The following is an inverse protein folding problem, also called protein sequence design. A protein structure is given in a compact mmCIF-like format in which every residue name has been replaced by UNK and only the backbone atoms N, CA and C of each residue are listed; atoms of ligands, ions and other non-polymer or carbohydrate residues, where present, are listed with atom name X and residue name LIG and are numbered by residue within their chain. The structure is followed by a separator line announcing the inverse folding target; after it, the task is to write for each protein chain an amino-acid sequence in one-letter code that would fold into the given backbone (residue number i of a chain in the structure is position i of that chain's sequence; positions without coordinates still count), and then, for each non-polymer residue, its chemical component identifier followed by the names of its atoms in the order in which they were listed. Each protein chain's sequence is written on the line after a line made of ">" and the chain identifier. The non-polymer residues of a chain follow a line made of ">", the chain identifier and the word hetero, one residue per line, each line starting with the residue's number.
data_IF_412587563287
#
_entry.id   IF_412587563287
#
_cell.length_a   1.000
_cell.length_b   1.000
_cell.length_c   1.000
_cell.angle_alpha   90.00
_cell.angle_beta   90.00
_cell.angle_gamma   90.00
#
_symmetry.space_group_name_H-M   'P 1'
#
loop_
_entity.id
_entity.type
_entity.pdbx_description
1 polymer ?
#
# COMPACT_ATOMS: atom_id res chain seq x y z
N UNK A 1 -1.69 2.68 -39.40
CA UNK A 1 -1.44 1.37 -40.20
C UNK A 1 -2.32 1.20 -38.77
N UNK A 2 -3.38 0.04 -39.28
CA UNK A 2 -3.98 -1.20 -38.32
C UNK A 2 -3.31 -2.58 -38.33
N UNK A 3 -3.50 -2.80 -36.63
CA UNK A 3 -3.08 -4.37 -35.87
C UNK A 3 -3.07 -5.27 -37.21
N UNK A 4 -3.93 -5.28 -38.28
CA UNK A 4 -3.97 -6.45 -39.15
C UNK A 4 -2.92 -6.13 -39.98
N UNK A 5 -2.87 -5.15 -40.86
CA UNK A 5 -1.46 -4.94 -41.65
C UNK A 5 -0.45 -5.78 -40.49
N UNK A 6 -0.13 -5.26 -39.45
CA UNK A 6 1.29 -5.08 -38.86
C UNK A 6 1.47 -6.95 -38.87
N UNK A 7 -0.02 -7.45 -38.44
CA UNK A 7 0.01 -8.88 -38.36
C UNK A 7 0.85 -9.83 -39.76
N UNK A 8 0.26 -8.63 -40.88
CA UNK A 8 0.50 -9.72 -42.03
C UNK A 8 1.85 -9.20 -42.92
N UNK A 9 2.03 -8.40 -42.42
CA UNK A 9 3.56 -8.15 -42.26
C UNK A 9 4.60 -8.84 -41.23
N UNK A 10 4.32 -9.50 -40.17
CA UNK A 10 4.41 -10.11 -39.46
C UNK A 10 4.92 -11.63 -39.90
N UNK A 11 3.92 -11.95 -40.56
CA UNK A 11 3.24 -13.59 -40.97
C UNK A 11 4.26 -14.41 -42.34
N UNK A 12 4.47 -12.76 -43.49
CA UNK A 12 5.47 -12.87 -44.44
C UNK A 12 7.16 -13.04 -43.53
N UNK A 13 7.59 -11.92 -42.79
CA UNK A 13 8.74 -12.46 -41.79
C UNK A 13 9.44 -13.75 -41.67
N UNK A 14 7.64 -14.14 -40.74
CA UNK A 14 8.10 -15.51 -40.26
C UNK A 14 8.29 -16.43 -41.48
N UNK A 15 7.15 -16.32 -42.58
CA UNK A 15 7.69 -17.10 -44.13
C UNK A 15 8.90 -17.49 -44.26
N UNK A 16 9.17 -16.16 -44.53
CA UNK A 16 10.78 -16.40 -45.22
C UNK A 16 12.08 -16.55 -44.28
N UNK A 17 11.56 -16.28 -42.77
CA UNK A 17 12.87 -17.21 -42.11
C UNK A 17 12.50 -18.62 -41.41
N UNK A 18 11.60 -18.94 -42.19
CA UNK A 18 11.07 -20.60 -42.09
C UNK A 18 11.70 -21.05 -43.00
N UNK A 19 11.61 -20.48 -44.14
CA UNK A 19 11.96 -21.37 -45.72
C UNK A 19 13.58 -21.04 -45.79
N UNK A 20 14.23 -19.37 -45.02
CA UNK A 20 16.01 -19.75 -45.02
C UNK A 20 15.83 -18.66 -46.43
N UNK A 21 16.54 -17.23 -46.88
CA UNK A 21 17.21 -16.45 -47.37
C UNK A 21 17.80 -16.92 -48.07
N UNK A 22 18.97 -17.99 -48.03
CA UNK A 22 19.16 -18.89 -49.46
C UNK A 22 18.50 -19.72 -50.25
N UNK A 23 17.08 -20.11 -50.01
CA UNK A 23 15.82 -20.72 -50.29
C UNK A 23 14.86 -19.93 -51.23
N UNK A 24 14.61 -19.13 -50.61
CA UNK A 24 13.62 -18.08 -51.11
C UNK A 24 14.42 -16.59 -50.64
N UNK A 25 14.79 -15.70 -51.99
CA UNK A 25 15.40 -14.55 -51.23
C UNK A 25 14.25 -13.34 -50.79
N UNK A 26 14.26 -12.88 -49.70
CA UNK A 26 13.62 -11.87 -48.80
C UNK A 26 13.23 -10.68 -49.40
N UNK A 27 11.81 -10.55 -50.16
CA UNK A 27 11.54 -9.26 -50.82
C UNK A 27 11.35 -8.22 -49.54
N UNK A 28 11.91 -7.08 -49.91
CA UNK A 28 11.82 -5.96 -48.49
C UNK A 28 10.51 -5.59 -48.42
N UNK A 29 10.12 -5.49 -47.46
CA UNK A 29 8.43 -5.50 -46.97
C UNK A 29 8.18 -3.85 -46.87
N UNK A 30 7.36 -3.39 -47.71
CA UNK A 30 6.66 -2.01 -47.61
C UNK A 30 5.90 -2.23 -46.92
N UNK A 31 5.43 -0.68 -46.26
CA UNK A 31 4.61 -0.15 -45.37
C UNK A 31 4.78 1.07 -45.61
N UNK A 32 3.55 2.08 -45.38
CA UNK A 32 3.60 3.42 -45.10
C UNK A 32 4.19 4.34 -43.90
N UNK A 33 4.52 5.42 -44.16
CA UNK A 33 5.09 6.30 -42.63
C UNK A 33 6.27 6.23 -42.02
N UNK A 34 5.87 6.28 -41.08
CA UNK A 34 7.57 6.00 -40.18
C UNK A 34 8.58 4.70 -40.27
N UNK A 35 6.90 3.66 -40.45
CA UNK A 35 7.84 2.38 -40.39
C UNK A 35 8.42 1.65 -41.74
N UNK A 36 7.43 2.03 -42.70
CA UNK A 36 7.94 2.56 -44.09
C UNK A 36 9.68 3.16 -44.56
N UNK A 37 9.86 4.02 -43.83
CA UNK A 37 11.13 4.36 -43.18
C UNK A 37 12.33 3.92 -42.86
N UNK A 38 11.73 2.99 -41.43
CA UNK A 38 12.52 2.11 -40.51
C UNK A 38 12.94 1.20 -41.84
N UNK A 39 12.03 0.26 -42.27
CA UNK A 39 12.19 -0.79 -43.32
C UNK A 39 13.29 -0.63 -44.23
N UNK A 40 13.11 0.47 -44.70
CA UNK A 40 14.15 1.11 -45.94
C UNK A 40 15.59 1.61 -45.13
N UNK A 41 15.57 2.19 -44.06
CA UNK A 41 16.62 2.81 -43.55
C UNK A 41 18.17 1.83 -43.88
N UNK A 42 17.91 0.37 -43.66
CA UNK A 42 19.43 -0.29 -44.30
C UNK A 42 19.26 -0.74 -45.75
N UNK A 43 20.60 -1.06 -46.15
CA UNK A 43 20.60 -1.89 -47.16
C UNK A 43 20.21 -3.30 -47.34
N UNK A 44 19.83 -3.23 -48.44
CA UNK A 44 18.73 -4.50 -48.87
C UNK A 44 19.14 -5.27 -49.88
N UNK A 45 20.70 -5.19 -50.03
CA UNK A 45 21.77 -6.06 -50.87
C UNK A 45 21.78 -7.44 -50.23
N UNK A 46 21.90 -7.07 -48.70
CA UNK A 46 21.97 -8.47 -47.74
C UNK A 46 20.77 -8.64 -47.18
N UNK A 47 20.28 -9.84 -48.11
CA UNK A 47 18.96 -10.33 -47.13
C UNK A 47 19.09 -11.16 -46.00
N UNK A 48 19.76 -11.71 -45.35
CA UNK A 48 19.58 -11.59 -44.38
C UNK A 48 19.64 -10.40 -43.01
N UNK A 49 19.96 -9.89 -43.46
CA UNK A 49 20.62 -8.35 -42.92
C UNK A 49 18.71 -7.65 -43.13
N UNK A 50 18.18 -7.67 -44.20
CA UNK A 50 16.88 -7.01 -44.76
C UNK A 50 15.86 -7.65 -43.43
N UNK A 51 16.03 -9.16 -43.77
CA UNK A 51 14.99 -9.93 -43.09
C UNK A 51 15.26 -10.08 -41.38
N UNK A 52 16.15 -9.53 -40.61
CA UNK A 52 16.46 -9.00 -39.49
C UNK A 52 15.73 -7.96 -39.34
N UNK A 53 16.29 -6.80 -39.73
CA UNK A 53 16.21 -5.37 -39.48
C UNK A 53 14.80 -4.95 -39.75
N UNK A 54 13.91 -5.93 -40.55
CA UNK A 54 12.59 -5.85 -40.72
C UNK A 54 12.02 -6.66 -39.16
N UNK A 55 12.40 -7.98 -39.26
CA UNK A 55 11.72 -8.20 -37.64
C UNK A 55 12.08 -7.73 -36.55
N UNK A 56 13.36 -6.85 -36.05
CA UNK A 56 13.57 -5.76 -34.97
C UNK A 56 12.80 -4.30 -35.41
N UNK A 57 12.30 -4.13 -36.32
CA UNK A 57 11.39 -2.79 -36.76
C UNK A 57 10.11 -3.57 -36.08
N UNK A 58 9.21 -4.59 -37.04
CA UNK A 58 7.87 -4.92 -37.19
C UNK A 58 7.93 -5.41 -35.46
N UNK A 59 8.93 -6.25 -34.71
CA UNK A 59 8.80 -6.74 -33.45
C UNK A 59 8.50 -5.73 -32.27
N UNK A 60 8.95 -4.52 -32.74
CA UNK A 60 9.03 -3.50 -31.83
C UNK A 60 7.49 -2.59 -31.74
N UNK A 61 7.43 -2.43 -33.84
CA UNK A 61 5.58 -1.82 -33.86
C UNK A 61 4.93 -2.45 -32.66
N UNK A 62 4.63 -3.91 -32.84
CA UNK A 62 3.77 -4.77 -32.21
C UNK A 62 3.59 -4.93 -30.59
N UNK A 63 5.14 -4.76 -30.18
CA UNK A 63 4.68 -4.55 -28.65
C UNK A 63 4.76 -3.08 -28.22
N UNK A 64 4.55 -1.90 -29.33
CA UNK A 64 4.99 -0.51 -28.31
C UNK A 64 3.41 -0.07 -29.21
N UNK A 65 2.90 -0.92 -30.27
CA UNK A 65 1.45 -0.18 -30.80
C UNK A 65 0.34 -1.17 -30.21
N UNK A 66 0.75 -2.13 -29.56
CA UNK A 66 -0.50 -2.46 -28.54
C UNK A 66 -1.50 -1.70 -27.82
N UNK A 67 -2.21 -1.44 -28.59
CA UNK A 67 -3.46 -0.58 -27.61
C UNK A 67 -3.87 -1.42 -26.71
N UNK A 68 -4.17 -0.85 -25.20
CA UNK A 68 -4.52 -1.87 -24.11
C UNK A 68 -5.81 -2.17 -24.52
N UNK A 69 -6.56 -3.70 -24.40
CA UNK A 69 -7.40 -4.12 -24.83
C UNK A 69 -8.77 -2.97 -24.34
N UNK A 70 -9.47 -2.10 -25.09
CA UNK A 70 -10.56 -1.39 -24.60
C UNK A 70 -12.25 -1.93 -25.05
N UNK A 71 -12.90 -2.22 -24.11
CA UNK A 71 -13.06 -1.62 -22.84
C UNK A 71 -12.65 -2.89 -21.58
N UNK A 72 -12.49 -2.05 -20.28
CA UNK A 72 -11.99 -3.31 -19.72
C UNK A 72 -13.63 -3.22 -18.52
N UNK A 73 -14.72 -3.41 -19.36
CA UNK A 73 -15.72 -3.27 -18.73
C UNK A 73 -16.34 -2.64 -17.68
N UNK A 74 -14.88 -1.77 -17.40
CA UNK A 74 -15.76 -0.87 -15.58
C UNK A 74 -14.88 0.57 -16.20
N UNK A 75 -15.53 1.47 -15.96
CA UNK A 75 -14.73 3.08 -15.59
C UNK A 75 -13.26 2.66 -14.68
N UNK A 76 -12.39 3.05 -14.77
CA UNK A 76 -11.61 3.08 -14.88
C UNK A 76 -11.52 4.07 -13.17
N UNK A 77 -10.98 3.58 -11.79
CA UNK A 77 -10.84 4.74 -10.75
C UNK A 77 -10.62 5.87 -10.67
N UNK A 78 -11.07 7.03 -9.83
CA UNK A 78 -10.52 8.21 -9.87
C UNK A 78 -8.93 8.03 -9.42
N UNK A 79 -8.03 8.66 -10.11
CA UNK A 79 -6.61 8.98 -9.58
C UNK A 79 -6.36 9.27 -7.99
N UNK A 80 -5.78 8.48 -7.16
CA UNK A 80 -5.26 8.63 -6.10
C UNK A 80 -4.74 9.84 -6.24
N UNK A 81 -5.27 10.91 -5.03
CA UNK A 81 -4.58 12.31 -4.56
C UNK A 81 -2.85 11.97 -4.39
N UNK A 82 -2.70 13.30 -4.28
CA UNK A 82 -1.28 13.66 -4.10
C UNK A 82 -1.14 13.34 -2.58
N UNK A 83 -0.08 13.14 -2.52
CA UNK A 83 0.13 12.70 -0.37
C UNK A 83 1.24 13.86 0.20
N UNK A 84 0.69 14.46 0.61
CA UNK A 84 1.25 15.73 1.30
C UNK A 84 2.45 15.39 2.23
N UNK A 85 2.59 13.74 2.55
CA UNK A 85 3.68 13.43 3.37
C UNK A 85 4.96 13.00 2.43
N UNK A 86 6.08 13.39 3.04
CA UNK A 86 7.65 13.17 2.73
C UNK A 86 7.74 11.70 2.17
N UNK A 87 7.96 10.93 1.48
CA UNK A 87 8.69 9.56 1.32
C UNK A 87 9.67 8.85 1.99
N UNK A 88 10.21 8.45 2.75
CA UNK A 88 11.34 8.04 3.45
C UNK A 88 12.31 8.00 2.60
N UNK A 89 13.65 8.34 3.21
CA UNK A 89 14.75 7.87 2.05
C UNK A 89 14.99 6.32 1.77
N UNK A 90 15.70 6.21 0.77
CA UNK A 90 15.90 5.05 -0.07
C UNK A 90 16.67 3.87 1.00
N UNK A 91 17.43 4.18 1.75
CA UNK A 91 17.83 3.23 2.01
C UNK A 91 17.55 3.07 3.44
N UNK A 92 16.26 3.71 4.11
CA UNK A 92 15.52 3.37 5.27
C UNK A 92 14.46 2.67 4.28
N UNK A 93 13.94 2.81 3.24
CA UNK A 93 12.57 1.70 2.61
C UNK A 93 13.27 0.09 1.86
N UNK A 94 14.64 0.40 1.53
CA UNK A 94 15.38 -0.93 1.37
C UNK A 94 15.39 -1.75 2.44
N UNK A 95 14.98 -1.45 3.62
CA UNK A 95 15.02 -2.32 5.13
C UNK A 95 13.86 -2.77 5.03
N UNK A 96 12.47 -2.58 4.15
CA UNK A 96 11.50 -3.23 4.51
C UNK A 96 11.67 -4.82 3.85
N UNK A 97 12.32 -4.92 3.26
CA UNK A 97 12.92 -6.60 2.07
C UNK A 97 13.49 -7.26 3.50
N UNK A 98 14.34 -6.85 4.19
CA UNK A 98 14.97 -7.45 5.35
C UNK A 98 14.36 -7.61 6.51
N UNK A 99 13.17 -7.24 6.91
CA UNK A 99 12.54 -7.83 7.95
C UNK A 99 11.70 -9.05 7.58
N UNK A 100 12.09 -10.02 8.71
CA UNK A 100 11.48 -11.04 8.70
C UNK A 100 9.97 -11.79 9.83
N UNK A 101 9.47 -12.26 9.48
CA UNK A 101 8.23 -12.61 10.03
C UNK A 101 8.69 -13.19 11.12
N UNK A 102 9.57 -13.63 11.53
CA UNK A 102 10.13 -14.54 12.60
C UNK A 102 11.09 -12.95 13.90
N UNK A 103 11.42 -12.05 13.30
CA UNK A 103 11.34 -10.75 14.15
C UNK A 103 10.43 -9.97 14.16
N UNK A 104 9.24 -9.82 14.49
CA UNK A 104 8.18 -8.78 14.16
C UNK A 104 8.55 -7.86 14.76
N UNK A 105 9.01 -7.55 15.84
CA UNK A 105 9.69 -6.25 17.07
C UNK A 105 10.39 -5.49 15.44
N UNK A 106 11.17 -6.04 15.11
CA UNK A 106 12.55 -5.04 13.87
C UNK A 106 10.95 -4.36 13.32
N UNK A 107 9.90 -4.79 12.65
CA UNK A 107 9.23 -4.09 11.21
C UNK A 107 8.20 -3.14 12.42
N UNK A 108 8.22 -3.25 13.87
CA UNK A 108 7.58 -2.35 14.48
C UNK A 108 7.80 -0.96 14.89
N UNK A 109 9.21 -1.39 15.38
CA UNK A 109 10.50 -0.54 15.65
C UNK A 109 10.51 0.49 14.52
N UNK A 110 10.60 -0.02 13.31
CA UNK A 110 11.27 0.43 12.14
C UNK A 110 9.79 1.72 11.86
N UNK A 111 8.36 0.93 11.56
CA UNK A 111 7.19 1.42 11.86
C UNK A 111 7.21 2.68 12.89
N UNK A 112 7.40 2.76 14.21
CA UNK A 112 7.51 3.67 15.02
C UNK A 112 8.14 4.96 14.55
N UNK A 113 9.62 4.52 14.11
CA UNK A 113 10.35 5.67 13.82
C UNK A 113 10.21 6.09 12.83
N UNK A 114 9.01 5.73 11.30
CA UNK A 114 8.66 6.22 10.69
C UNK A 114 7.83 7.16 10.80
N UNK A 115 6.45 6.91 11.85
CA UNK A 115 5.87 7.57 12.00
C UNK A 115 6.38 8.90 12.82
N UNK A 116 7.42 8.52 13.74
CA UNK A 116 7.93 9.70 14.61
C UNK A 116 8.28 11.00 13.42
N UNK A 117 9.10 10.35 12.30
CA UNK A 117 9.53 11.07 11.46
C UNK A 117 8.52 11.95 10.29
N UNK A 118 7.48 11.35 10.88
CA UNK A 118 6.22 11.27 9.59
C UNK A 118 6.09 11.34 8.42
N UNK A 119 7.04 9.94 7.96
CA UNK A 119 7.46 9.66 7.00
C UNK A 119 6.22 8.47 6.31
N UNK A 120 6.27 8.56 4.85
CA UNK A 120 5.35 7.50 4.23
C UNK A 120 6.38 6.37 3.91
N UNK A 121 5.95 5.24 3.08
CA UNK A 121 6.38 4.43 2.25
C UNK A 121 6.51 5.03 0.99
N UNK A 122 7.97 4.76 -0.11
CA UNK A 122 7.42 4.55 -1.40
C UNK A 122 6.54 4.02 -1.97
N UNK A 123 5.80 4.25 -2.97
CA UNK A 123 4.60 4.10 -3.76
C UNK A 123 4.90 2.22 -4.20
N UNK A 124 6.00 2.05 -4.88
CA UNK A 124 6.36 0.71 -4.82
C UNK A 124 6.34 -0.42 -3.94
N UNK A 125 6.47 0.16 -2.60
CA UNK A 125 6.79 -0.83 -1.72
C UNK A 125 5.05 -0.74 -0.70
N UNK A 126 4.35 0.46 -0.93
CA UNK A 126 3.19 0.22 -0.14
C UNK A 126 2.38 -1.52 0.04
N UNK A 127 2.06 -1.77 -1.15
CA UNK A 127 2.00 -3.45 -1.23
C UNK A 127 2.42 -4.38 0.03
N UNK A 128 3.83 -4.46 -0.33
CA UNK A 128 4.69 -5.43 0.91
C UNK A 128 4.64 -4.75 2.37
N UNK A 129 4.79 -3.43 2.68
CA UNK A 129 4.27 -2.69 3.98
C UNK A 129 2.62 -3.15 4.15
N UNK A 130 1.75 -3.14 3.44
CA UNK A 130 0.47 -3.07 4.40
C UNK A 130 0.51 -4.81 4.24
N UNK A 131 0.99 -5.84 3.51
CA UNK A 131 0.81 -7.37 3.79
C UNK A 131 1.22 -7.50 5.09
N UNK A 132 2.74 -6.74 5.19
CA UNK A 132 3.28 -7.57 6.64
C UNK A 132 2.90 -6.61 8.04
N UNK A 133 2.08 -5.50 8.29
CA UNK A 133 1.96 -5.07 8.91
C UNK A 133 0.41 -4.95 9.26
N UNK A 134 0.05 -5.67 8.71
CA UNK A 134 -1.76 -6.04 9.11
C UNK A 134 -1.63 -6.94 10.11
N UNK A 135 -0.61 -8.20 10.64
CA UNK A 135 -0.70 -8.70 11.91
C UNK A 135 0.21 -8.10 12.96
N UNK A 136 1.21 -7.13 12.93
CA UNK A 136 2.39 -6.71 13.45
C UNK A 136 2.35 -5.14 13.85
N UNK A 137 2.08 -4.45 13.29
CA UNK A 137 1.40 -3.26 13.58
C UNK A 137 0.25 -2.08 12.86
N UNK A 138 -0.58 -2.37 12.60
CA UNK A 138 -1.64 -2.58 11.89
C UNK A 138 -2.03 -1.00 11.62
N UNK A 139 -2.02 -0.07 12.84
CA UNK A 139 -2.01 1.18 13.10
C UNK A 139 -0.97 1.95 12.40
N UNK A 140 -0.18 1.67 12.19
CA UNK A 140 1.28 2.28 12.23
C UNK A 140 1.53 1.94 10.57
N UNK A 141 1.48 0.55 9.98
CA UNK A 141 1.26 0.20 9.29
C UNK A 141 0.07 1.16 7.96
N UNK A 142 -1.12 1.16 8.55
CA UNK A 142 -2.25 2.11 7.63
C UNK A 142 -1.43 3.80 7.56
N UNK A 143 -1.27 4.34 8.37
CA UNK A 143 -0.69 5.35 8.96
C UNK A 143 0.56 5.32 7.81
N UNK A 144 1.76 4.98 7.65
CA UNK A 144 2.65 5.03 7.09
C UNK A 144 3.09 4.51 5.39
N UNK A 145 1.64 3.80 5.43
CA UNK A 145 1.24 3.30 3.59
C UNK A 145 0.70 4.65 2.99
N UNK A 146 0.44 5.59 3.93
CA UNK A 146 0.03 7.21 3.21
C UNK A 146 -1.58 7.09 2.41
N UNK A 147 -1.65 7.83 1.52
CA UNK A 147 -2.88 8.48 0.60
C UNK A 147 -2.45 7.02 -0.52
N UNK A 148 -1.25 6.90 -0.88
CA UNK A 148 -1.19 5.73 -2.23
C UNK A 148 -1.72 4.37 -1.39
N UNK A 149 -1.46 4.01 -0.09
CA UNK A 149 -1.57 2.40 0.34
C UNK A 149 -3.24 2.68 0.26
N UNK A 150 -4.07 3.91 1.36
CA UNK A 150 -5.12 3.66 1.33
C UNK A 150 -5.75 3.27 -0.04
N UNK A 151 -5.16 4.38 -0.54
CA UNK A 151 -6.58 3.99 -2.30
C UNK A 151 -6.08 2.65 -2.70
N UNK A 152 -4.99 2.52 -2.60
CA UNK A 152 -5.02 0.79 -2.92
C UNK A 152 -5.94 -0.04 -2.29
N UNK A 153 -6.15 -0.16 -0.98
CA UNK A 153 -6.87 -1.12 0.01
C UNK A 153 -7.71 -0.98 -0.87
N UNK A 154 -8.88 0.54 -0.67
CA UNK A 154 -9.87 0.75 -1.13
C UNK A 154 -10.32 -0.03 -2.81
N UNK A 155 -9.53 -0.11 -3.46
CA UNK A 155 -9.48 -0.02 -5.08
C UNK A 155 -9.39 -1.68 -4.95
N UNK A 156 -8.67 -3.00 -4.84
CA UNK A 156 -8.76 -3.90 -4.22
C UNK A 156 -9.34 -4.83 -3.28
N UNK A 157 -10.15 -3.94 -2.58
CA UNK A 157 -10.98 -4.24 -1.47
C UNK A 157 -10.10 -5.49 -0.52
N UNK A 158 -8.46 -5.44 -0.41
CA UNK A 158 -7.83 -6.24 0.13
C UNK A 158 -6.90 -5.06 1.50
N UNK A 159 -6.35 -5.54 2.55
CA UNK A 159 -5.82 -4.58 3.66
C UNK A 159 -6.83 -3.96 3.95
N UNK A 160 -8.45 -4.42 4.22
CA UNK A 160 -9.20 -3.81 5.05
C UNK A 160 -9.02 -2.83 6.13
N UNK A 161 -7.80 -3.41 6.91
CA UNK A 161 -7.53 -2.48 8.05
C UNK A 161 -6.94 -0.96 8.07
N UNK A 162 -6.36 -1.27 6.30
CA UNK A 162 -5.80 0.46 5.93
C UNK A 162 -6.75 1.44 5.24
N UNK A 163 -8.21 0.64 4.73
CA UNK A 163 -9.12 1.12 3.95
C UNK A 163 -9.85 2.35 4.42
N UNK A 164 -9.10 3.28 5.28
CA UNK A 164 -10.32 4.38 5.89
C UNK A 164 -9.40 5.52 5.88
N UNK A 165 -10.43 6.74 5.89
CA UNK A 165 -9.46 8.16 6.40
C UNK A 165 -9.59 9.00 7.42
N UNK A 166 -8.76 9.65 8.54
CA UNK A 166 -9.66 9.68 9.60
C UNK A 166 -10.28 10.61 9.98
N UNK A 167 -10.09 11.73 9.45
CA UNK A 167 -11.49 12.37 8.88
C UNK A 167 -12.62 11.72 9.31
N UNK A 168 -12.58 10.77 7.81
CA UNK A 168 -14.01 9.81 7.38
C UNK A 168 -14.51 9.06 9.15
N UNK A 169 -15.09 9.65 9.77
CA UNK A 169 -15.47 8.01 10.54
C UNK A 169 -17.01 7.53 10.50
N UNK A 170 -16.87 6.98 8.95
CA UNK A 170 -17.60 5.66 8.20
C UNK A 170 -16.71 4.50 9.04
N UNK A 171 -15.69 4.14 8.50
CA UNK A 171 -14.71 3.44 8.96
C UNK A 171 -15.28 3.06 10.70
N UNK A 172 -14.84 3.93 11.58
CA UNK A 172 -15.38 3.63 12.51
C UNK A 172 -17.05 3.57 12.92
N UNK A 173 -18.32 3.88 12.42
CA UNK A 173 -19.47 3.55 12.81
C UNK A 173 -19.77 2.37 12.06
N UNK A 174 -19.08 1.93 11.14
CA UNK A 174 -19.69 0.97 10.00
C UNK A 174 -18.78 -0.29 9.37
N UNK A 175 -17.62 -0.11 9.91
CA UNK A 175 -16.36 -1.00 9.45
C UNK A 175 -16.12 -2.03 10.23
N UNK A 176 -15.64 -3.20 9.14
CA UNK A 176 -15.25 -4.64 9.79
C UNK A 176 -14.46 -4.35 11.41
N UNK A 177 -14.67 -4.95 12.55
CA UNK A 177 -13.80 -5.25 13.42
C UNK A 177 -11.84 -4.88 13.36
N UNK A 178 -11.53 -5.53 12.33
CA UNK A 178 -10.31 -4.83 12.06
C UNK A 178 -9.88 -3.19 11.48
N UNK A 179 -10.87 -2.84 10.74
CA UNK A 179 -11.02 -1.69 10.82
C UNK A 179 -11.42 -0.52 11.91
N UNK A 180 -12.17 -0.63 12.43
CA UNK A 180 -12.59 -0.15 13.32
C UNK A 180 -11.33 0.04 14.58
N UNK A 181 -10.82 -1.01 15.22
CA UNK A 181 -9.94 -0.84 16.05
C UNK A 181 -8.30 -0.16 15.65
N UNK A 182 -8.19 -0.04 14.03
CA UNK A 182 -7.07 0.02 13.67
C UNK A 182 -7.24 1.53 13.28
N UNK A 183 -8.57 1.77 12.78
CA UNK A 183 -9.30 3.65 12.75
C UNK A 183 -8.71 3.68 14.67
N UNK A 184 -9.35 3.34 15.23
CA UNK A 184 -9.18 4.13 16.74
C UNK A 184 -7.50 3.66 17.27
N UNK A 185 -7.15 3.17 17.13
CA UNK A 185 -5.29 3.12 17.15
C UNK A 185 -4.58 4.12 16.19
N UNK A 186 -5.23 4.59 15.03
CA UNK A 186 -4.60 5.46 14.64
C UNK A 186 -4.85 6.68 14.59
N UNK A 187 -6.10 6.91 15.39
CA UNK A 187 -6.63 8.40 15.88
C UNK A 187 -5.77 8.14 16.99
N UNK A 188 -5.44 7.02 18.01
CA UNK A 188 -4.99 7.15 19.39
C UNK A 188 -3.19 7.95 18.74
N UNK A 189 -2.47 7.45 17.90
CA UNK A 189 -1.45 7.85 17.53
C UNK A 189 -1.20 9.43 17.24
N UNK A 190 -2.19 9.84 16.33
CA UNK A 190 -2.59 11.23 15.89
C UNK A 190 -2.86 12.48 16.80
N UNK A 191 -4.24 11.84 17.81
CA UNK A 191 -5.50 12.66 17.95
C UNK A 191 -5.78 11.75 19.04
N UNK A 192 -5.22 11.76 20.33
CA UNK A 192 -5.22 10.75 21.14
C UNK A 192 -6.67 11.20 21.84
N UNK A 193 -6.67 12.12 22.15
CA UNK A 193 -8.11 12.75 22.98
C UNK A 193 -9.51 12.83 22.01
N UNK A 194 -9.54 12.91 20.41
CA UNK A 194 -10.51 12.81 19.67
C UNK A 194 -10.52 11.08 19.64
N UNK A 195 -10.01 10.07 20.02
CA UNK A 195 -10.15 8.88 20.11
C UNK A 195 -10.68 8.56 21.58
N UNK A 196 -10.29 8.87 22.72
CA UNK A 196 -11.12 8.82 23.68
C UNK A 196 -12.63 9.27 23.48
N UNK A 197 -13.10 10.57 23.11
CA UNK A 197 -14.06 11.47 22.89
C UNK A 197 -14.97 10.13 22.22
N UNK A 198 -14.43 9.45 21.02
CA UNK A 198 -14.86 8.33 19.86
C UNK A 198 -15.52 7.22 20.90
N UNK A 199 -14.55 6.50 21.61
CA UNK A 199 -14.70 5.55 22.13
C UNK A 199 -15.93 5.68 23.38
N UNK A 200 -15.96 7.02 24.12
CA UNK A 200 -16.62 7.06 25.76
C UNK A 200 -18.51 7.04 24.64
N UNK A 201 -18.21 8.01 23.76
CA UNK A 201 -19.72 8.27 22.99
C UNK A 201 -20.41 7.04 22.39
N UNK A 202 -19.32 5.72 22.12
CA UNK A 202 -20.49 4.73 21.48
C UNK A 202 -19.98 3.96 22.44
N UNK A 203 -19.74 4.21 23.81
CA UNK A 203 -19.21 2.83 24.94
C UNK A 203 -20.48 1.96 25.22
N UNK A 204 -21.45 2.65 25.77
CA UNK A 204 -22.33 2.08 26.11
C UNK A 204 -23.48 1.23 25.23
N UNK A 205 -23.08 1.23 24.01
CA UNK A 205 -23.58 0.96 22.42
C UNK A 205 -23.12 -0.31 21.96
N UNK A 206 -21.62 -0.46 22.68
CA UNK A 206 -20.33 -1.68 22.28
C UNK A 206 -21.24 -2.92 22.68
N UNK A 207 -21.15 -3.87 22.50
CA UNK A 207 -21.25 -5.32 22.57
C UNK A 207 -19.82 -5.90 23.60
N UNK A 208 -19.64 -6.70 24.95
CA UNK A 208 -18.74 -6.68 24.95
C UNK A 208 -17.42 -6.81 24.92
N UNK A 209 -17.66 -7.96 24.21
CA UNK A 209 -16.37 -8.44 23.02
C UNK A 209 -15.45 -7.23 22.29
N UNK A 210 -16.29 -6.87 21.92
CA UNK A 210 -16.10 -5.18 20.75
C UNK A 210 -15.09 -4.46 21.96
N UNK A 211 -16.15 -4.13 23.64
CA UNK A 211 -15.35 -3.07 24.21
C UNK A 211 -14.02 -3.47 24.79
N UNK A 212 -13.39 -4.77 24.71
CA UNK A 212 -12.55 -5.66 25.03
C UNK A 212 -11.23 -5.15 23.69
N UNK A 213 -12.03 -5.63 22.88
CA UNK A 213 -10.89 -5.06 21.73
C UNK A 213 -10.68 -3.81 20.90
N UNK A 214 -11.40 -2.90 21.49
CA UNK A 214 -11.50 -1.25 21.76
C UNK A 214 -10.71 -0.73 22.29
N UNK A 215 -10.71 -1.10 23.75
CA UNK A 215 -9.79 -0.73 24.86
C UNK A 215 -8.16 -0.76 24.91
N UNK A 216 -8.03 -2.06 24.21
CA UNK A 216 -6.88 -2.17 23.54
C UNK A 216 -6.00 -1.35 22.65
N UNK A 217 -7.16 -0.23 21.82
CA UNK A 217 -6.44 0.92 21.15
C UNK A 217 -5.91 1.98 22.26
N UNK A 218 -5.86 2.20 23.24
CA UNK A 218 -5.31 3.40 24.52
C UNK A 218 -4.56 2.85 24.51
N UNK A 219 -3.59 1.93 24.67
CA UNK A 219 -2.49 1.11 24.70
C UNK A 219 -1.53 2.67 23.88
N UNK A 220 -1.67 2.93 23.20
CA UNK A 220 -1.21 3.53 21.74
C UNK A 220 -1.29 5.20 22.57
N UNK A 221 -0.22 5.53 23.01
CA UNK A 221 -0.17 6.92 23.56
C UNK A 221 -0.72 7.52 25.17
N UNK A 222 -1.24 5.78 25.33
CA UNK A 222 -1.93 5.95 26.83
C UNK A 222 -1.40 7.18 27.74
N UNK A 223 -2.30 7.81 28.81
CA UNK A 223 -1.80 8.91 29.49
C UNK A 223 -3.10 9.37 30.53
N UNK A 224 -2.59 9.80 31.74
CA UNK A 224 -3.81 10.28 32.89
C UNK A 224 -4.93 10.52 32.12
N UNK A 225 -5.25 11.33 30.91
CA UNK A 225 -6.51 12.01 30.71
C UNK A 225 -7.45 10.42 30.37
N UNK A 226 -6.73 9.57 30.47
CA UNK A 226 -7.46 8.28 30.02
C UNK A 226 -7.97 7.75 30.99
N UNK A 227 -7.24 8.04 32.06
CA UNK A 227 -7.73 7.39 33.65
C UNK A 227 -9.25 7.37 34.08
N UNK A 228 -9.92 8.63 34.10
CA UNK A 228 -11.81 8.47 34.43
C UNK A 228 -11.93 7.73 33.46
N UNK A 229 -11.85 7.46 32.53
CA UNK A 229 -12.61 6.53 31.44
C UNK A 229 -12.31 5.44 31.95
N UNK A 230 -11.07 4.44 32.03
CA UNK A 230 -10.48 3.56 32.58
C UNK A 230 -10.91 3.16 33.54
N UNK A 231 -11.36 4.17 35.04
CA UNK A 231 -11.39 3.88 36.25
C UNK A 231 -12.57 3.62 36.25
N UNK A 232 -13.66 4.39 35.54
CA UNK A 232 -15.08 3.73 34.88
C UNK A 232 -15.20 2.67 34.79
N UNK A 233 -14.75 2.43 33.64
CA UNK A 233 -14.96 0.79 33.12
C UNK A 233 -14.44 -0.18 33.83
N UNK A 234 -13.59 -0.19 34.68
CA UNK A 234 -13.04 -1.29 35.73
C UNK A 234 -14.04 -1.07 36.44
N UNK A 235 -14.98 -0.50 37.45
CA UNK A 235 -15.40 -0.44 38.29
C UNK A 235 -17.06 -1.12 37.93
N UNK A 236 -17.90 -0.22 36.64
CA UNK A 236 -19.06 -0.91 36.08
C UNK A 236 -19.15 -1.79 35.07
N UNK A 237 -18.57 -1.98 34.37
CA UNK A 237 -18.51 -3.05 33.30
C UNK A 237 -19.31 -3.92 33.52
N UNK A 238 -20.12 -4.42 32.78
CA UNK A 238 -20.60 -5.86 33.32
C UNK A 238 -19.61 -6.96 33.23
N UNK A 239 -18.89 -6.87 32.22
CA UNK A 239 -17.95 -7.75 31.84
C UNK A 239 -16.58 -8.15 32.31
N UNK A 240 -16.40 -9.27 32.80
CA UNK A 240 -15.41 -9.58 33.82
C UNK A 240 -13.92 -9.14 32.36
N UNK A 241 -14.11 -9.61 31.50
CA UNK A 241 -12.32 -9.64 30.40
C UNK A 241 -12.27 -8.17 30.09
N UNK A 242 -13.50 -7.24 30.37
CA UNK A 242 -13.60 -5.72 30.08
C UNK A 242 -13.21 -4.97 31.10
N UNK A 243 -13.59 -5.28 32.19
CA UNK A 243 -12.78 -4.61 33.32
C UNK A 243 -11.29 -5.03 33.98
N UNK A 244 -10.97 -6.48 33.48
CA UNK A 244 -9.25 -7.24 33.54
C UNK A 244 -8.72 -6.12 32.38
N UNK A 245 -9.15 -5.63 31.52
CA UNK A 245 -8.60 -5.16 30.12
C UNK A 245 -8.59 -3.77 30.91
N UNK A 246 -9.39 -2.95 31.20
CA UNK A 246 -9.18 -1.36 31.71
C UNK A 246 -8.36 -1.22 33.02
N UNK A 247 -8.09 -2.19 33.90
CA UNK A 247 -7.21 -2.40 35.36
C UNK A 247 -6.10 -3.06 34.29
N UNK A 248 -5.64 -3.31 33.66
CA UNK A 248 -4.34 -3.99 32.74
C UNK A 248 -3.71 -2.54 32.17
N UNK A 249 -5.02 -1.48 31.90
CA UNK A 249 -4.14 -0.60 31.23
C UNK A 249 -4.13 0.63 32.44
N UNK A 250 -4.62 0.24 33.74
CA UNK A 250 -4.70 1.55 35.05
C UNK A 250 -3.19 1.46 35.50
N UNK A 251 -3.18 -0.10 35.43
CA UNK A 251 -1.33 -0.48 35.97
C UNK A 251 -0.10 -0.10 35.15
N UNK A 252 -0.21 -0.66 33.97
CA UNK A 252 0.52 0.13 32.48
C UNK A 252 1.15 1.69 32.98
N UNK A 253 -0.56 2.72 33.16
CA UNK A 253 -0.24 4.02 33.68
C UNK A 253 0.68 4.38 35.02
N UNK A 254 0.28 3.86 36.18
CA UNK A 254 0.44 3.82 37.44
C UNK A 254 2.03 3.86 36.93
N UNK A 255 2.53 2.86 36.16
CA UNK A 255 4.10 2.33 35.90
C UNK A 255 4.93 2.98 34.97
N UNK A 256 4.10 3.91 34.18
CA UNK A 256 4.82 4.60 32.87
C UNK A 256 5.71 5.25 33.62
N UNK A 257 6.91 5.46 33.04
CA UNK A 257 7.66 6.65 33.36
C UNK A 257 7.11 8.12 33.15
N UNK A 258 8.02 9.45 34.04
CA UNK A 258 7.51 10.12 33.97
C UNK A 258 7.70 11.40 32.72
N UNK A 259 6.75 12.17 32.33
CA UNK A 259 7.34 13.01 31.56
C UNK A 259 9.21 13.57 30.99
N UNK A 260 8.91 13.53 32.40
CA UNK A 260 10.69 14.23 33.20
C UNK A 260 11.65 13.15 32.72
N UNK A 261 10.95 11.75 32.79
CA UNK A 261 11.76 10.81 32.89
C UNK A 261 11.68 10.04 31.72
N UNK A 262 10.99 10.75 30.55
CA UNK A 262 11.20 10.20 28.85
C UNK A 262 11.65 11.35 28.41
N UNK A 263 11.90 12.24 28.93
CA UNK A 263 12.87 13.59 27.88
C UNK A 263 14.09 13.09 28.72
N UNK A 264 14.60 12.62 29.66
CA UNK A 264 15.79 11.98 30.06
C UNK A 264 16.20 10.88 29.54
N UNK A 265 15.81 9.54 29.09
CA UNK A 265 15.64 8.61 28.43
C UNK A 265 15.47 9.37 26.73
N UNK A 266 15.40 10.34 26.48
CA UNK A 266 15.08 10.34 25.27
C UNK A 266 16.34 11.11 25.05
N UNK A 267 17.40 10.08 24.59
CA UNK A 267 18.70 10.45 24.24
C UNK A 267 18.84 11.72 22.47
N UNK A 268 19.20 12.57 22.76
CA UNK A 268 19.55 13.21 21.63
C UNK A 268 20.30 12.64 20.29
N UNK A 269 19.46 12.62 19.17
CA UNK A 269 19.33 11.89 18.05
C UNK A 269 20.35 13.12 17.22
#
# INVERSE_FOLDING_TARGET
>A
MNADAIEALWQKILTAALLGTARQPFVPLEAEGALGALLKWRDQADAEGALLSAAAAISYVRRAGELPFAPLGRALPAPCPPDPQPAMPYEAAELLSKFSPHRPYLLEEWLKLAHERRLRVPEPLAPELLAMSERIAPALGALIAGVRGRWLAMQLGTWQYAAFQLDDETAWRTGAPITRKTFLSALRLTEPERALRLLEATWEREAPNRRANLLAALAHNLDQADLPFLSRVAQIDRAPDVRESAARLIDQLQNAPTPEQREAEALPL
#
